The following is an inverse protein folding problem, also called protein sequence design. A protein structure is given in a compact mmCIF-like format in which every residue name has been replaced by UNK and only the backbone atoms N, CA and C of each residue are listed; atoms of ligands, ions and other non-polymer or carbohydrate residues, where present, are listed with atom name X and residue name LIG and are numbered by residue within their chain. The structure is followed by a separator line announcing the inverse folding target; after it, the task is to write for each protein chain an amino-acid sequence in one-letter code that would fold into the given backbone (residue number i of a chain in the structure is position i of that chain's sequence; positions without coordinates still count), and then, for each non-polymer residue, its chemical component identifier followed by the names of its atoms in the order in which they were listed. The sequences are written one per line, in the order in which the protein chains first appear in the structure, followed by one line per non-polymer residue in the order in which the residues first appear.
data_IF_709800083234
#
_entry.id   IF_709800083234
#
_cell.length_a   1.000
_cell.length_b   1.000
_cell.length_c   1.000
_cell.angle_alpha   90.00
_cell.angle_beta   90.00
_cell.angle_gamma   90.00
#
_symmetry.space_group_name_H-M   'P 1'
#
loop_
_entity.id
_entity.type
_entity.pdbx_description
1 polymer ?
#
# COMPACT_ATOMS: atom_id res chain seq x y z
N UNK A 1 -52.26 -20.88 -12.05
CA UNK A 1 -50.86 -20.13 -12.36
C UNK A 1 -49.65 -19.99 -13.20
N UNK A 2 -49.42 -20.49 -14.77
CA UNK A 2 -49.00 -20.89 -15.54
C UNK A 2 -47.71 -20.95 -15.59
N UNK A 3 -47.36 -22.57 -16.07
CA UNK A 3 -46.31 -22.90 -15.61
C UNK A 3 -44.76 -22.20 -16.30
N UNK A 4 -45.07 -21.82 -17.50
CA UNK A 4 -44.44 -20.91 -18.40
C UNK A 4 -43.81 -19.85 -17.64
N UNK A 5 -45.00 -19.19 -16.87
CA UNK A 5 -44.68 -17.71 -15.85
C UNK A 5 -44.07 -18.23 -14.89
N UNK A 6 -43.93 -19.09 -13.77
CA UNK A 6 -43.03 -19.63 -13.05
C UNK A 6 -41.95 -20.02 -13.17
N UNK A 7 -41.60 -20.46 -14.78
CA UNK A 7 -40.24 -20.78 -15.27
C UNK A 7 -39.52 -19.57 -15.20
N UNK A 8 -39.92 -18.49 -16.19
CA UNK A 8 -39.30 -17.36 -16.48
C UNK A 8 -39.09 -16.40 -14.70
N UNK A 9 -40.28 -16.56 -13.87
CA UNK A 9 -39.30 -15.45 -12.68
C UNK A 9 -38.23 -16.41 -12.23
N UNK A 10 -38.17 -17.45 -12.38
CA UNK A 10 -37.44 -18.58 -12.04
C UNK A 10 -35.69 -18.34 -12.45
N UNK A 11 -35.50 -17.97 -13.94
CA UNK A 11 -34.73 -17.42 -14.65
C UNK A 11 -34.39 -16.20 -14.18
N UNK A 12 -35.45 -15.22 -14.06
CA UNK A 12 -34.91 -13.39 -14.02
C UNK A 12 -34.56 -13.67 -12.58
N UNK A 13 -34.57 -14.56 -11.51
CA UNK A 13 -34.20 -14.42 -10.14
C UNK A 13 -32.24 -14.40 -10.70
N UNK A 14 -32.39 -15.84 -11.28
CA UNK A 14 -30.91 -16.62 -12.07
C UNK A 14 -29.87 -15.61 -12.32
N UNK A 15 -30.69 -14.56 -13.09
CA UNK A 15 -30.02 -13.57 -14.15
C UNK A 15 -29.43 -12.42 -12.88
N UNK A 16 -30.45 -12.19 -12.46
CA UNK A 16 -29.81 -11.36 -11.03
C UNK A 16 -28.90 -11.37 -9.96
N UNK A 17 -28.98 -12.67 -9.67
CA UNK A 17 -27.81 -13.15 -9.18
C UNK A 17 -26.28 -13.60 -9.62
N UNK A 18 -26.61 -13.79 -10.98
CA UNK A 18 -25.42 -13.90 -12.10
C UNK A 18 -24.56 -12.35 -12.07
N UNK A 19 -25.74 -11.78 -12.17
CA UNK A 19 -25.27 -10.05 -12.77
C UNK A 19 -24.46 -9.82 -11.50
N UNK A 20 -25.15 -9.69 -10.00
CA UNK A 20 -24.11 -9.33 -9.07
C UNK A 20 -23.17 -10.23 -9.10
N UNK A 21 -23.03 -11.33 -9.00
CA UNK A 21 -21.74 -12.12 -8.46
C UNK A 21 -20.62 -11.56 -9.36
N UNK A 22 -20.93 -11.47 -11.35
CA UNK A 22 -20.30 -11.23 -11.61
C UNK A 22 -19.54 -9.79 -11.22
N UNK A 23 -20.64 -9.08 -11.12
CA UNK A 23 -20.26 -7.70 -10.63
C UNK A 23 -19.12 -7.64 -9.50
N UNK A 24 -19.40 -8.52 -7.99
CA UNK A 24 -18.54 -8.50 -7.29
C UNK A 24 -16.93 -9.37 -8.08
N UNK A 25 -16.86 -10.18 -8.64
CA UNK A 25 -15.92 -10.84 -9.04
C UNK A 25 -15.16 -9.79 -10.18
N UNK A 26 -15.72 -8.90 -11.24
CA UNK A 26 -14.86 -7.86 -11.61
C UNK A 26 -14.40 -6.81 -10.88
N UNK A 27 -14.95 -6.24 -9.60
CA UNK A 27 -14.48 -5.45 -8.50
C UNK A 27 -13.27 -6.06 -7.89
N UNK A 28 -13.70 -7.33 -7.37
CA UNK A 28 -12.60 -7.90 -6.93
C UNK A 28 -11.16 -8.22 -7.46
N UNK A 29 -11.30 -8.76 -8.81
CA UNK A 29 -10.27 -9.06 -9.73
C UNK A 29 -9.37 -7.20 -9.55
N UNK A 30 -10.16 -6.68 -10.31
CA UNK A 30 -9.33 -5.17 -10.08
C UNK A 30 -8.80 -4.61 -8.71
N UNK A 31 -9.28 -5.06 -7.97
CA UNK A 31 -8.79 -4.60 -6.85
C UNK A 31 -7.34 -5.22 -6.25
N UNK A 32 -7.89 -6.54 -6.67
CA UNK A 32 -6.24 -7.36 -6.42
C UNK A 32 -5.44 -6.80 -7.44
N UNK A 33 -5.46 -6.48 -8.37
CA UNK A 33 -4.54 -6.37 -9.53
C UNK A 33 -3.97 -5.20 -8.79
N UNK A 34 -5.00 -3.92 -8.43
CA UNK A 34 -3.91 -2.82 -7.72
C UNK A 34 -3.33 -2.78 -6.57
N UNK A 35 -3.73 -3.88 -5.94
CA UNK A 35 -2.45 -4.06 -4.95
C UNK A 35 -1.41 -4.85 -4.73
N UNK A 36 -1.42 -5.83 -6.03
CA UNK A 36 -0.52 -6.29 -6.53
C UNK A 36 0.41 -5.34 -7.19
N UNK A 37 0.09 -4.26 -7.86
CA UNK A 37 0.77 -3.22 -8.53
C UNK A 37 1.45 -2.25 -7.37
N UNK A 38 0.96 -2.13 -6.51
CA UNK A 38 1.43 -1.46 -5.25
C UNK A 38 2.71 -2.39 -4.67
N UNK A 39 2.44 -3.59 -4.20
CA UNK A 39 3.68 -4.12 -3.84
C UNK A 39 4.48 -4.92 -4.60
N UNK A 40 4.76 -4.72 -5.83
CA UNK A 40 5.43 -4.53 -6.81
C UNK A 40 6.46 -3.01 -6.79
N UNK A 41 6.06 -1.87 -6.49
CA UNK A 41 6.62 -0.65 -6.15
C UNK A 41 7.07 -0.58 -5.15
N UNK A 42 6.34 -1.91 -4.13
CA UNK A 42 7.00 -1.89 -2.72
C UNK A 42 8.45 -2.44 -3.02
N UNK A 43 8.24 -3.61 -3.44
CA UNK A 43 9.42 -4.48 -3.49
C UNK A 43 10.47 -3.85 -4.56
N UNK A 44 10.18 -3.28 -5.40
CA UNK A 44 11.61 -2.80 -6.15
C UNK A 44 11.99 -1.10 -5.50
N UNK A 45 11.09 -0.48 -4.66
CA UNK A 45 11.32 0.18 -3.75
C UNK A 45 12.85 -0.06 -2.09
N UNK A 46 12.49 -1.24 -2.17
CA UNK A 46 13.17 -1.85 -0.86
C UNK A 46 14.59 -1.65 -0.77
N UNK A 47 15.61 -1.75 -1.96
CA UNK A 47 17.20 -1.14 -1.98
C UNK A 47 16.74 0.47 -1.96
N UNK A 48 16.65 1.38 -2.07
CA UNK A 48 16.40 2.35 -2.09
C UNK A 48 16.07 2.99 -0.61
N UNK A 49 14.80 2.46 -0.16
CA UNK A 49 14.49 2.73 1.92
C UNK A 49 15.64 2.18 2.22
N UNK A 50 16.28 1.08 1.86
CA UNK A 50 17.43 0.53 2.73
C UNK A 50 18.73 1.56 2.80
N UNK A 51 18.71 2.11 1.92
CA UNK A 51 19.59 3.01 1.98
C UNK A 51 19.69 4.57 2.68
N UNK A 52 18.15 5.04 2.82
CA UNK A 52 17.66 5.62 3.39
C UNK A 52 17.86 5.18 5.05
N UNK A 53 17.64 3.82 5.48
CA UNK A 53 17.72 3.46 6.84
C UNK A 53 19.14 3.35 7.14
N UNK A 54 19.94 3.24 6.17
CA UNK A 54 21.62 2.74 6.58
C UNK A 54 22.17 4.31 6.64
N UNK A 55 21.23 5.42 5.90
CA UNK A 55 21.82 6.72 5.91
C UNK A 55 21.17 7.49 7.28
N UNK A 56 20.51 7.17 7.40
CA UNK A 56 19.69 8.24 8.99
C UNK A 56 20.36 7.49 9.92
N UNK A 57 20.57 8.00 10.86
CA UNK A 57 21.68 8.26 12.39
C UNK A 57 23.04 7.34 12.04
N UNK A 58 23.32 7.94 10.43
CA UNK A 58 25.06 7.72 10.42
C UNK A 58 25.85 8.49 10.59
N UNK A 59 27.46 8.26 10.59
CA UNK A 59 27.98 9.33 10.70
C UNK A 59 27.88 11.00 9.44
N UNK A 60 27.79 10.61 8.40
CA UNK A 60 27.27 11.03 7.10
C UNK A 60 26.42 11.90 7.62
N UNK A 61 25.23 11.41 8.33
CA UNK A 61 23.64 11.94 8.58
C UNK A 61 24.12 13.10 9.33
N UNK A 62 24.60 13.04 10.61
CA UNK A 62 25.36 13.97 11.58
C UNK A 62 26.34 15.09 11.09
N UNK A 63 27.31 14.61 10.17
CA UNK A 63 27.83 15.42 9.41
C UNK A 63 27.04 16.88 8.82
N UNK A 64 26.25 16.29 7.74
CA UNK A 64 25.04 16.86 6.47
C UNK A 64 24.60 17.66 7.31
N UNK A 65 23.83 17.33 8.98
CA UNK A 65 22.88 17.84 9.70
C UNK A 65 23.86 19.11 10.63
N UNK A 66 24.75 18.99 11.02
CA UNK A 66 25.44 20.02 11.22
C UNK A 66 25.76 20.74 10.26
N UNK A 67 26.45 20.52 9.02
CA UNK A 67 26.56 21.37 7.95
C UNK A 67 25.44 22.35 7.72
N UNK A 68 24.02 22.13 7.80
CA UNK A 68 23.09 22.30 7.62
C UNK A 68 22.73 23.64 8.85
N UNK A 69 22.95 22.90 9.84
CA UNK A 69 22.27 24.22 11.29
C UNK A 69 23.58 25.18 11.08
N UNK A 70 24.15 24.84 10.58
CA UNK A 70 25.37 25.63 10.87
C UNK A 70 25.58 27.09 9.64
N UNK A 71 24.39 26.56 8.12
CA UNK A 71 24.24 27.31 6.83
C UNK A 71 25.26 27.20 5.83
N UNK A 72 26.25 25.89 6.16
CA UNK A 72 26.98 25.88 4.74
C UNK A 72 26.41 24.93 4.26
N UNK A 73 25.09 25.01 3.92
CA UNK A 73 24.36 24.22 2.88
C UNK A 73 23.50 25.41 1.79
N UNK A 74 22.79 25.40 0.88
CA UNK A 74 22.38 26.42 0.42
C UNK A 74 20.66 26.07 0.50
N UNK A 75 20.37 27.60 0.91
CA UNK A 75 19.24 27.86 1.64
C UNK A 75 17.73 27.00 0.60
N UNK A 76 17.90 27.00 -0.32
CA UNK A 76 16.73 26.49 -1.02
C UNK A 76 17.03 24.58 -1.30
N UNK A 77 17.84 24.26 -0.71
CA UNK A 77 18.36 22.43 -0.44
C UNK A 77 17.17 22.07 0.08
N UNK A 78 16.38 21.00 0.16
CA UNK A 78 15.33 20.36 1.04
C UNK A 78 16.22 19.87 1.14
N UNK A 79 16.06 19.94 2.61
CA UNK A 79 16.82 19.44 3.49
C UNK A 79 15.92 18.38 4.53
N UNK A 80 14.73 17.77 4.47
CA UNK A 80 13.86 16.71 5.13
C UNK A 80 14.63 16.02 6.08
N UNK A 81 15.29 15.19 5.11
CA UNK A 81 15.86 13.85 5.56
C UNK A 81 16.79 14.30 6.88
N UNK A 82 16.97 15.53 7.16
CA UNK A 82 17.93 15.97 8.08
C UNK A 82 17.16 16.33 9.32
N UNK A 83 16.20 16.11 9.10
CA UNK A 83 15.24 15.86 10.42
C UNK A 83 15.15 14.86 11.65
N UNK A 84 14.91 14.49 12.44
CA UNK A 84 15.09 12.98 13.32
C UNK A 84 13.43 12.70 12.93
N UNK A 85 12.57 13.91 12.80
CA UNK A 85 11.29 12.88 12.74
C UNK A 85 10.70 12.61 11.59
N UNK A 86 11.43 12.94 10.13
CA UNK A 86 10.74 12.70 8.99
C UNK A 86 11.18 11.13 8.85
N UNK A 87 12.44 10.75 8.74
CA UNK A 87 12.81 9.56 8.87
C UNK A 87 12.34 8.77 9.58
N UNK A 88 12.36 9.00 11.11
CA UNK A 88 11.88 8.18 11.96
C UNK A 88 10.17 7.51 11.64
N UNK A 89 9.53 8.63 11.10
CA UNK A 89 7.77 8.93 11.15
C UNK A 89 7.94 7.91 9.91
N UNK A 90 8.43 7.88 8.61
CA UNK A 90 8.54 7.17 7.87
C UNK A 90 8.90 5.53 7.93
N UNK A 91 9.63 5.53 9.00
CA UNK A 91 10.26 3.65 9.38
C UNK A 91 8.77 3.26 10.15
N UNK A 92 8.15 4.29 10.92
CA UNK A 92 7.10 3.51 12.05
C UNK A 92 6.48 3.14 11.17
N UNK A 93 5.84 4.46 9.95
CA UNK A 93 5.12 3.74 9.02
C UNK A 93 4.99 2.65 8.55
N UNK A 94 6.53 2.40 7.67
CA UNK A 94 6.42 1.27 7.13
C UNK A 94 5.88 0.15 8.28
N UNK A 95 6.87 -0.06 9.36
CA UNK A 95 6.43 -1.25 10.35
C UNK A 95 4.99 -1.64 10.34
N UNK A 96 3.99 -0.31 10.78
CA UNK A 96 2.65 -0.51 10.97
C UNK A 96 2.04 -0.82 9.56
N UNK A 97 2.39 -0.22 8.57
CA UNK A 97 2.03 -0.89 6.79
C UNK A 97 2.43 -2.62 7.05
N UNK A 98 3.49 -2.93 7.63
CA UNK A 98 3.66 -4.48 7.57
C UNK A 98 3.02 -4.94 8.11
N UNK A 99 3.31 -4.75 9.78
CA UNK A 99 1.72 -5.34 10.58
C UNK A 99 0.45 -5.67 9.42
N UNK A 100 0.07 -4.60 9.04
CA UNK A 100 -1.59 -4.48 8.17
C UNK A 100 -1.66 -5.55 7.30
N UNK A 101 -0.29 -5.42 6.42
CA UNK A 101 -0.10 -6.84 5.30
C UNK A 101 -0.24 -7.66 5.70
N UNK A 102 0.50 -8.40 7.10
CA UNK A 102 0.63 -9.74 7.67
C UNK A 102 -1.09 -10.29 8.01
N UNK A 103 -1.80 -9.12 8.69
CA UNK A 103 -2.93 -9.53 9.04
C UNK A 103 -4.56 -9.49 7.96
N UNK A 104 -4.09 -8.92 7.14
CA UNK A 104 -4.55 -9.15 5.65
C UNK A 104 -4.66 -10.19 5.21
N UNK A 105 -3.15 -11.18 4.62
CA UNK A 105 -2.35 -11.88 4.22
C UNK A 105 -3.41 -13.03 5.29
N UNK A 106 -3.59 -13.21 6.65
CA UNK A 106 -3.66 -14.06 7.45
C UNK A 106 -5.57 -14.37 7.94
N UNK A 107 -6.00 -12.78 7.51
CA UNK A 107 -8.01 -13.13 7.06
C UNK A 107 -7.52 -13.45 5.73
N UNK A 108 -6.95 -13.09 4.80
CA UNK A 108 -7.18 -13.83 3.24
C UNK A 108 -6.83 -15.51 3.18
N UNK A 109 -5.99 -15.97 4.33
CA UNK A 109 -5.95 -17.52 4.33
C UNK A 109 -6.61 -18.37 4.74
N UNK A 110 -7.56 -18.11 5.72
CA UNK A 110 -8.85 -18.63 6.97
C UNK A 110 -10.06 -18.60 5.90
N UNK A 111 -9.69 -18.80 4.61
CA UNK A 111 -10.72 -19.28 4.21
C UNK A 111 -11.62 -20.55 4.44
#
# INVERSE_FOLDING_TARGET
MDDKKIKKAEIAEKIKRIEEMEKILDKSADIFREVNLALDRLEKNFSDYKKLDEYYSNKNWFSDANDYSNGNLPQDLKCGVLSEDAAYDLFGDSHELAIRMVEIAAKMLRR
#
